data_IF_835965774201
#
_entry.id   IF_835965774201
#
_cell.length_a   1.000
_cell.length_b   1.000
_cell.length_c   1.000
_cell.angle_alpha   90.00
_cell.angle_beta   90.00
_cell.angle_gamma   90.00
#
_symmetry.space_group_name_H-M   'P 1'
#
loop_
_entity.id
_entity.type
_entity.pdbx_description
1 polymer ?
#
# COMPACT_ATOMS: atom_id res chain seq x y z
N UNK A 1 -8.48 2.51 25.95
CA UNK A 1 -8.72 1.20 26.09
C UNK A 1 -8.40 0.50 27.61
N UNK A 2 -7.98 1.40 28.75
CA UNK A 2 -7.99 0.96 29.85
C UNK A 2 -9.45 1.73 30.37
N UNK A 3 -9.88 3.06 29.83
CA UNK A 3 -11.34 3.11 30.50
C UNK A 3 -12.13 2.10 29.76
N UNK A 4 -12.18 1.64 29.21
CA UNK A 4 -13.59 0.52 27.95
C UNK A 4 -12.99 -0.87 29.13
N UNK A 5 -11.71 -1.21 29.58
CA UNK A 5 -11.79 -2.66 30.36
C UNK A 5 -12.34 -1.73 31.53
N UNK A 6 -12.60 -0.55 32.08
CA UNK A 6 -13.06 -0.17 33.76
C UNK A 6 -14.28 -0.56 33.52
N UNK A 7 -15.57 -0.04 32.20
CA UNK A 7 -16.22 -0.40 31.91
C UNK A 7 -16.92 -1.92 32.00
N UNK A 8 -15.71 -2.87 32.02
CA UNK A 8 -16.31 -4.23 32.21
C UNK A 8 -16.26 -5.04 30.56
N UNK A 9 -16.04 -4.15 29.96
CA UNK A 9 -16.17 -4.66 28.40
C UNK A 9 -14.55 -5.43 27.81
N UNK A 10 -14.96 -6.27 27.42
CA UNK A 10 -13.78 -7.43 26.54
C UNK A 10 -13.36 -7.18 25.76
N UNK A 11 -12.08 -6.89 25.49
CA UNK A 11 -11.42 -6.45 24.29
C UNK A 11 -10.55 -7.91 23.55
N UNK A 12 -11.25 -8.26 22.66
CA UNK A 12 -10.53 -9.40 21.49
C UNK A 12 -9.70 -8.46 20.45
N UNK A 13 -8.16 -8.58 20.55
CA UNK A 13 -7.69 -8.28 19.35
C UNK A 13 -7.25 -8.86 18.41
N UNK A 14 -7.65 -8.21 17.16
CA UNK A 14 -8.16 -8.96 16.21
C UNK A 14 -6.49 -8.60 15.08
N UNK A 15 -5.99 -7.20 15.42
CA UNK A 15 -4.96 -7.18 14.25
C UNK A 15 -4.25 -7.68 13.72
N UNK A 16 -3.58 -7.79 12.55
CA UNK A 16 -3.00 -8.83 11.84
C UNK A 16 -1.31 -8.49 12.40
N UNK A 17 -0.76 -10.26 12.63
CA UNK A 17 0.49 -10.21 13.19
C UNK A 17 1.33 -9.06 12.57
N UNK A 18 1.26 -9.02 11.23
CA UNK A 18 2.45 -8.29 10.57
C UNK A 18 2.57 -6.80 11.22
N UNK A 19 0.92 -6.35 10.94
CA UNK A 19 0.78 -5.02 11.25
C UNK A 19 1.25 -4.67 13.15
N UNK A 20 1.28 -5.52 13.65
CA UNK A 20 1.24 -5.61 15.03
C UNK A 20 3.24 -5.80 15.06
N UNK A 21 4.10 -6.40 14.19
CA UNK A 21 5.41 -6.29 14.12
C UNK A 21 5.87 -4.84 13.52
N UNK A 22 5.26 -4.14 13.36
CA UNK A 22 5.43 -3.08 12.41
C UNK A 22 5.71 -1.78 13.75
N UNK A 23 3.85 -2.08 14.31
CA UNK A 23 4.34 -1.67 15.48
C UNK A 23 5.06 -1.77 16.98
N UNK A 24 5.64 -2.87 17.14
CA UNK A 24 6.43 -3.11 18.28
C UNK A 24 8.33 -3.05 17.52
N UNK A 25 8.11 -2.23 16.11
CA UNK A 25 9.26 -1.44 15.49
C UNK A 25 9.26 0.28 15.98
N UNK A 26 8.14 0.19 15.38
CA UNK A 26 8.01 2.11 16.08
C UNK A 26 8.24 2.60 16.90
N UNK A 27 7.27 1.81 18.00
CA UNK A 27 7.94 1.74 19.40
C UNK A 27 9.42 1.42 20.06
N UNK A 28 9.98 0.65 19.30
CA UNK A 28 11.42 0.43 19.73
C UNK A 28 12.02 1.63 18.52
N UNK A 29 11.96 1.98 18.52
CA UNK A 29 12.55 3.73 17.51
C UNK A 29 12.18 4.77 18.39
N UNK A 30 11.07 4.87 18.73
CA UNK A 30 10.43 5.45 20.06
C UNK A 30 11.75 5.67 21.49
N UNK A 31 11.69 4.68 21.67
CA UNK A 31 12.50 4.04 22.77
C UNK A 31 13.78 4.65 22.62
N UNK A 32 14.17 4.43 21.49
CA UNK A 32 16.10 4.58 21.13
C UNK A 32 16.21 6.19 20.52
N UNK A 33 15.07 6.88 21.19
CA UNK A 33 15.22 8.68 20.44
C UNK A 33 15.21 8.27 18.83
N UNK A 34 14.71 7.71 17.93
CA UNK A 34 14.55 7.38 16.25
C UNK A 34 13.68 7.73 16.04
N UNK A 35 13.55 8.56 15.15
CA UNK A 35 12.51 9.29 14.16
C UNK A 35 11.92 8.59 13.07
N UNK A 36 10.54 7.71 13.33
CA UNK A 36 9.97 7.19 12.24
C UNK A 36 9.72 7.53 10.73
N UNK A 37 9.88 7.46 9.93
CA UNK A 37 10.07 7.42 8.59
C UNK A 37 8.37 6.63 8.20
N UNK A 38 7.50 6.78 8.15
CA UNK A 38 6.48 6.10 7.58
C UNK A 38 6.24 6.30 6.47
N UNK A 39 6.70 4.67 5.45
CA UNK A 39 5.87 5.21 3.68
C UNK A 39 4.40 4.73 4.00
N UNK A 40 4.08 5.07 3.68
CA UNK A 40 2.27 4.87 3.66
C UNK A 40 1.62 6.21 3.50
N UNK A 41 0.26 6.06 3.05
CA UNK A 41 -1.01 6.94 3.43
C UNK A 41 -1.29 7.55 4.83
N UNK A 42 -0.95 8.71 4.71
CA UNK A 42 -1.36 9.59 5.81
C UNK A 42 -2.50 9.32 6.58
N UNK A 43 -3.83 9.46 5.84
CA UNK A 43 -4.95 9.29 6.58
C UNK A 43 -5.55 7.84 6.74
N UNK A 44 -4.52 7.06 6.07
CA UNK A 44 -5.14 5.23 6.23
C UNK A 44 -4.93 5.07 7.71
N UNK A 45 -6.31 4.35 7.55
CA UNK A 45 -6.25 3.72 9.73
C UNK A 45 -4.83 3.04 9.98
N UNK A 46 -4.16 2.03 9.23
CA UNK A 46 -3.28 1.31 9.66
C UNK A 46 -2.09 2.22 9.61
N UNK A 47 -2.19 3.53 9.18
CA UNK A 47 -0.73 4.34 8.97
C UNK A 47 -0.67 4.88 10.28
N UNK A 48 -2.34 5.48 10.82
CA UNK A 48 -2.68 6.24 11.68
C UNK A 48 -2.60 5.75 12.81
N UNK A 49 -2.48 4.04 13.20
CA UNK A 49 -2.32 3.49 14.04
C UNK A 49 -1.39 3.16 14.05
N UNK A 50 0.15 2.73 12.91
CA UNK A 50 1.27 2.98 13.65
C UNK A 50 1.93 4.12 13.88
N UNK A 51 1.58 5.21 13.52
CA UNK A 51 2.11 6.67 13.70
C UNK A 51 1.35 6.96 14.95
N UNK A 52 0.42 6.37 15.98
CA UNK A 52 -0.30 6.84 16.88
C UNK A 52 0.94 6.22 18.18
N UNK A 53 1.66 5.07 17.61
CA UNK A 53 2.28 3.85 18.38
C UNK A 53 4.29 4.37 18.08
N UNK A 54 4.31 5.18 16.80
CA UNK A 54 5.17 6.16 16.82
C UNK A 54 6.06 7.11 18.20
N UNK A 55 5.22 7.61 18.53
CA UNK A 55 4.93 8.56 19.57
C UNK A 55 5.64 7.39 21.02
N UNK A 56 5.52 6.37 21.21
CA UNK A 56 5.80 5.72 22.44
C UNK A 56 5.47 6.71 23.45
N UNK A 57 5.77 6.76 24.88
CA UNK A 57 5.22 7.47 25.72
C UNK A 57 5.07 8.80 25.58
N UNK A 58 5.21 9.07 24.15
CA UNK A 58 5.19 10.64 23.90
C UNK A 58 6.20 11.75 23.60
N UNK A 59 7.60 10.92 23.57
CA UNK A 59 8.76 11.71 22.94
C UNK A 59 9.22 11.02 21.58
N UNK A 60 8.37 9.53 21.26
CA UNK A 60 9.17 9.66 19.97
C UNK A 60 8.16 10.42 18.66
N UNK A 61 9.00 10.60 17.23
CA UNK A 61 8.37 11.57 16.41
C UNK A 61 8.35 10.53 15.07
N UNK A 62 7.50 11.44 14.72
CA UNK A 62 7.30 10.99 13.04
C UNK A 62 7.24 11.37 12.23
N UNK A 63 7.21 11.08 10.72
CA UNK A 63 6.68 12.05 9.30
C UNK A 63 6.39 10.52 8.56
N UNK A 64 5.17 10.63 7.94
CA UNK A 64 4.61 10.33 6.85
C UNK A 64 4.71 10.40 5.37
N UNK A 65 5.52 9.31 4.71
CA UNK A 65 6.01 10.14 3.29
C UNK A 65 4.43 9.42 2.54
N UNK A 66 4.30 9.65 1.18
CA UNK A 66 3.57 8.47 0.61
C UNK A 66 4.04 8.50 -0.81
N UNK A 67 5.02 9.52 -1.65
CA UNK A 67 5.80 9.34 -2.68
C UNK A 67 7.13 9.63 -2.35
N UNK A 68 7.88 8.77 -3.88
CA UNK A 68 9.33 9.15 -3.79
C UNK A 68 9.80 10.37 -4.47
N UNK A 69 8.99 11.54 -4.29
CA UNK A 69 8.83 12.81 -4.15
C UNK A 69 8.88 13.31 -2.91
N UNK A 70 7.81 12.62 -2.43
CA UNK A 70 8.00 13.12 -0.60
C UNK A 70 9.23 12.96 -0.19
N UNK A 71 9.77 11.51 -0.71
CA UNK A 71 10.89 10.69 -0.05
C UNK A 71 11.87 11.57 -0.06
N UNK A 72 12.30 11.95 -1.44
CA UNK A 72 13.26 13.10 -1.87
C UNK A 72 13.64 14.19 -1.08
N UNK A 73 12.37 14.97 -1.23
CA UNK A 73 12.39 15.96 -0.34
C UNK A 73 12.81 16.04 0.90
N UNK A 74 12.21 15.11 1.97
CA UNK A 74 13.00 14.70 3.07
C UNK A 74 14.33 13.92 3.06
N UNK A 75 14.98 13.24 2.08
CA UNK A 75 16.17 13.00 1.77
C UNK A 75 16.91 14.55 1.52
N UNK A 76 16.29 14.87 0.83
CA UNK A 76 17.62 16.80 0.63
C UNK A 76 17.39 17.26 1.82
N UNK A 77 16.54 17.58 2.32
CA UNK A 77 16.52 18.40 3.95
C UNK A 77 17.13 17.31 5.24
N UNK A 78 17.47 16.13 4.99
CA UNK A 78 17.98 15.63 5.67
C UNK A 78 20.19 16.08 5.15
N UNK A 79 20.56 15.93 3.84
CA UNK A 79 21.51 15.93 3.72
C UNK A 79 21.78 17.69 3.51
N UNK A 80 20.82 18.68 3.22
CA UNK A 80 21.79 20.46 3.59
C UNK A 80 20.64 21.20 4.24
N UNK A 81 19.89 20.68 5.13
CA UNK A 81 18.77 21.54 6.26
C UNK A 81 17.80 22.07 4.92
N UNK A 82 16.96 22.76 5.62
CA UNK A 82 15.99 24.16 4.49
C UNK A 82 14.76 24.92 5.43
N UNK A 83 13.99 25.47 4.67
CA UNK A 83 13.26 25.91 5.13
C UNK A 83 11.94 25.05 6.55
N UNK A 84 12.24 25.13 7.50
CA UNK A 84 11.76 24.01 8.61
C UNK A 84 10.38 24.40 8.49
N UNK A 85 10.27 25.33 8.38
CA UNK A 85 8.33 26.38 8.41
C UNK A 85 7.44 25.19 6.73
N UNK A 86 8.45 25.89 5.99
CA UNK A 86 7.93 25.35 4.15
C UNK A 86 8.11 23.40 4.64
N UNK A 87 8.96 22.91 5.25
CA UNK A 87 8.79 21.09 5.51
C UNK A 87 7.76 20.99 5.94
N UNK A 88 6.95 21.57 7.40
CA UNK A 88 6.21 21.52 8.02
C UNK A 88 4.49 21.70 7.40
N UNK A 89 4.85 22.12 6.53
CA UNK A 89 3.47 23.23 5.58
C UNK A 89 3.45 22.09 4.43
N UNK A 90 4.43 21.45 4.02
CA UNK A 90 4.43 20.50 3.07
C UNK A 90 3.67 18.91 3.70
N UNK A 91 4.00 18.65 4.89
CA UNK A 91 4.12 17.44 5.95
C UNK A 91 2.83 17.69 6.78
N UNK A 92 1.54 18.72 6.41
CA UNK A 92 1.09 18.89 7.19
C UNK A 92 -0.44 17.72 7.74
N UNK A 93 -0.40 17.43 8.62
CA UNK A 93 -0.77 16.34 9.26
C UNK A 93 -0.47 14.72 8.77
N UNK A 94 0.78 15.01 8.59
CA UNK A 94 1.29 13.66 8.20
C UNK A 94 2.74 13.53 8.83
N UNK A 95 2.98 14.49 10.21
CA UNK A 95 4.24 14.76 11.12
C UNK A 95 3.46 14.43 12.34
N UNK A 96 4.54 14.42 13.39
CA UNK A 96 3.93 14.08 14.82
C UNK A 96 3.95 15.48 15.01
N UNK A 97 3.10 16.08 16.82
CA UNK A 97 3.32 17.37 17.19
C UNK A 97 4.54 17.41 17.73
N UNK A 98 4.87 19.02 17.74
CA UNK A 98 6.20 19.28 17.79
C UNK A 98 7.31 18.66 17.05
N UNK A 99 7.12 17.78 15.99
CA UNK A 99 8.30 17.76 15.11
C UNK A 99 9.10 18.75 14.30
N UNK A 100 10.03 18.72 14.49
CA UNK A 100 11.32 19.73 14.14
C UNK A 100 12.19 18.79 13.35
N UNK A 101 12.38 19.11 12.08
CA UNK A 101 12.90 18.41 11.11
C UNK A 101 14.71 18.57 11.22
N UNK A 102 15.42 19.93 11.47
CA UNK A 102 16.64 20.15 11.87
C UNK A 102 17.18 19.10 13.17
N UNK A 103 16.07 18.78 14.02
CA UNK A 103 16.41 17.68 15.23
C UNK A 103 16.18 16.15 14.62
N UNK A 104 15.01 15.94 14.72
CA UNK A 104 14.48 14.87 14.29
C UNK A 104 14.93 13.87 13.09
N UNK A 105 15.21 14.82 12.19
CA UNK A 105 15.83 13.98 11.05
C UNK A 105 17.26 13.67 11.46
N UNK A 106 17.99 13.56 12.85
CA UNK A 106 19.22 13.59 12.58
C UNK A 106 19.35 11.70 12.75
N UNK A 107 18.08 11.15 13.53
CA UNK A 107 18.58 9.69 13.53
C UNK A 107 17.12 9.29 13.04
N UNK A 108 17.16 8.19 11.93
CA UNK A 108 15.69 7.83 11.42
C UNK A 108 15.58 6.19 11.17
N UNK A 109 14.60 5.94 11.16
CA UNK A 109 14.15 4.48 11.53
C UNK A 109 12.50 4.49 10.05
N UNK A 110 12.81 3.86 9.20
CA UNK A 110 11.99 3.18 8.44
C UNK A 110 10.91 1.94 8.64
N UNK A 111 9.75 2.58 8.07
CA UNK A 111 8.37 1.69 8.77
C UNK A 111 7.57 1.86 7.50
N UNK A 112 7.15 1.01 7.04
CA UNK A 112 5.93 1.06 6.02
C UNK A 112 4.84 0.50 6.62
N UNK A 113 3.43 1.30 6.05
CA UNK A 113 1.74 0.39 6.00
C UNK A 113 2.31 -1.09 4.94
N UNK A 114 1.41 -2.01 5.76
CA UNK A 114 1.75 -3.28 5.10
C UNK A 114 1.39 -3.48 3.67
N UNK A 115 0.84 -3.31 3.29
CA UNK A 115 -0.12 -2.93 1.89
C UNK A 115 0.23 -2.22 0.51
N UNK A 116 1.78 -1.03 1.38
CA UNK A 116 2.83 -0.31 0.39
C UNK A 116 3.01 -1.55 -0.77
N UNK A 117 3.49 -1.22 -2.02
CA UNK A 117 4.33 -1.48 -3.21
C UNK A 117 5.73 -2.08 -1.96
N UNK A 118 6.01 -2.95 -2.30
CA UNK A 118 8.00 -4.00 -2.03
C UNK A 118 8.72 -2.64 -2.83
N UNK A 119 8.53 -2.55 -3.92
CA UNK A 119 9.45 -1.98 -4.77
C UNK A 119 10.30 -0.33 -4.34
N UNK A 120 8.72 0.28 -4.10
CA UNK A 120 8.59 1.53 -3.53
C UNK A 120 9.37 1.37 -1.87
N UNK A 121 9.14 1.15 -1.58
CA UNK A 121 9.26 0.38 -0.16
C UNK A 121 10.64 0.93 0.13
N UNK A 122 11.56 -0.66 -0.69
CA UNK A 122 12.57 -0.69 -0.52
C UNK A 122 13.48 0.49 -1.46
N UNK A 123 12.76 1.42 -2.23
CA UNK A 123 13.87 2.37 -2.56
C UNK A 123 13.65 3.56 -1.62
N UNK A 124 12.32 3.77 -0.64
CA UNK A 124 12.83 4.50 0.11
C UNK A 124 13.64 4.43 1.52
N UNK A 125 13.76 3.65 1.48
CA UNK A 125 14.77 2.63 2.24
C UNK A 125 15.84 3.30 1.74
N UNK A 126 16.24 2.73 0.47
CA UNK A 126 17.61 3.23 -0.19
C UNK A 126 17.65 4.59 0.18
N UNK A 127 17.04 5.54 -0.66
CA UNK A 127 17.13 6.87 -0.52
C UNK A 127 17.20 7.73 0.77
N UNK A 128 16.34 7.14 1.63
CA UNK A 128 16.34 7.67 3.26
C UNK A 128 18.05 7.19 3.34
N UNK A 129 19.08 6.25 3.45
CA UNK A 129 20.06 5.69 3.83
C UNK A 129 20.79 6.34 3.07
N UNK A 130 21.32 6.74 1.73
CA UNK A 130 21.88 7.03 0.64
C UNK A 130 21.91 8.62 1.78
N UNK A 131 20.84 9.46 2.09
CA UNK A 131 20.79 10.29 2.24
C UNK A 131 21.94 10.55 3.73
N UNK A 132 20.95 9.72 4.66
CA UNK A 132 21.80 9.83 5.77
C UNK A 132 23.79 9.51 5.57
N UNK A 133 23.88 8.53 5.11
CA UNK A 133 25.59 8.20 4.42
C UNK A 133 25.98 9.62 3.81
N UNK A 134 25.26 10.06 2.86
CA UNK A 134 25.73 11.31 2.55
C UNK A 134 25.93 12.73 3.51
N UNK A 135 25.53 12.62 4.82
CA UNK A 135 25.35 13.33 5.81
C UNK A 135 26.37 13.26 6.95
N UNK A 136 26.80 12.19 7.03
CA UNK A 136 27.25 11.42 8.13
C UNK A 136 28.71 10.58 7.87
N UNK A 137 28.54 10.13 6.72
CA UNK A 137 29.47 9.33 6.46
C UNK A 137 29.05 7.75 6.60
N UNK A 138 29.77 6.58 5.49
CA UNK A 138 29.51 5.15 5.73
C UNK A 138 29.46 4.59 7.28
N UNK A 139 30.41 4.76 8.03
CA UNK A 139 30.52 4.67 9.14
C UNK A 139 29.57 5.02 10.14
N UNK A 140 29.23 5.99 10.19
CA UNK A 140 28.34 7.08 11.28
C UNK A 140 26.76 6.79 11.03
N UNK A 141 26.63 6.45 9.60
CA UNK A 141 25.21 5.89 8.91
C UNK A 141 24.75 4.70 9.69
N UNK A 142 25.50 4.18 9.89
CA UNK A 142 24.81 2.71 10.46
C UNK A 142 24.52 2.81 11.96
N UNK A 143 24.97 4.04 12.84
CA UNK A 143 24.41 4.41 13.90
C UNK A 143 23.29 5.42 13.97
N UNK A 144 23.06 5.73 12.65
CA UNK A 144 22.32 7.14 12.53
C UNK A 144 20.57 6.50 11.41
N UNK A 145 20.90 5.58 11.25
CA UNK A 145 19.86 5.02 10.09
C UNK A 145 19.41 3.67 10.50
N UNK A 146 18.16 3.40 10.29
CA UNK A 146 17.77 1.85 11.06
C UNK A 146 16.25 1.58 10.07
N UNK A 147 16.59 0.40 9.49
CA UNK A 147 15.54 -0.42 8.64
C UNK A 147 15.21 -1.54 9.18
N UNK A 148 13.65 -2.04 8.85
CA UNK A 148 13.57 -3.27 8.97
C UNK A 148 12.65 -3.81 7.46
N UNK A 149 12.71 -4.88 7.23
CA UNK A 149 11.27 -5.49 6.15
C UNK A 149 10.49 -5.22 6.95
N UNK A 150 9.38 -4.53 6.62
CA UNK A 150 7.84 -4.84 7.69
C UNK A 150 6.61 -4.69 6.47
N UNK A 151 6.98 -5.48 5.62
CA UNK A 151 6.06 -5.57 4.45
C UNK A 151 5.36 -6.33 4.63
N UNK A 152 3.97 -7.17 4.89
CA UNK A 152 3.33 -8.47 5.35
C UNK A 152 3.42 -9.69 3.93
N UNK A 153 3.68 -10.31 4.24
CA UNK A 153 4.67 -11.73 2.91
C UNK A 153 2.87 -11.89 2.41
N UNK A 154 1.38 -11.50 2.92
CA UNK A 154 0.69 -11.75 2.14
C UNK A 154 0.29 -10.64 0.66
N UNK A 155 0.90 -9.68 1.34
CA UNK A 155 0.68 -8.79 0.01
C UNK A 155 2.04 -8.92 -1.03
N UNK A 156 3.09 -9.07 -0.02
CA UNK A 156 4.03 -9.96 -1.13
C UNK A 156 4.03 -11.06 -2.18
N UNK A 157 3.51 -12.10 -1.60
CA UNK A 157 2.93 -12.84 -2.35
C UNK A 157 1.83 -12.65 -3.64
N UNK A 158 0.98 -11.42 -3.52
CA UNK A 158 -0.09 -11.21 -3.95
C UNK A 158 0.69 -10.61 -5.40
N UNK A 159 1.71 -9.69 -4.90
CA UNK A 159 2.58 -8.75 -6.40
C UNK A 159 3.37 -9.69 -6.90
N UNK A 160 4.42 -10.51 -6.39
CA UNK A 160 5.01 -11.47 -7.00
C UNK A 160 4.38 -12.63 -7.90
N UNK A 161 2.83 -12.79 -7.61
CA UNK A 161 2.20 -13.47 -7.79
C UNK A 161 1.83 -12.76 -9.51
N UNK A 162 1.26 -12.03 -9.15
CA UNK A 162 0.81 -10.84 -10.26
C UNK A 162 2.01 -10.68 -11.17
N UNK A 163 2.96 -10.28 -10.67
CA UNK A 163 4.51 -10.36 -11.54
C UNK A 163 4.33 -11.24 -12.87
N UNK A 164 4.40 -12.57 -12.19
CA UNK A 164 4.55 -13.87 -13.21
C UNK A 164 3.44 -13.19 -13.84
N UNK A 165 2.32 -13.89 -13.51
CA UNK A 165 1.00 -13.50 -14.38
C UNK A 165 1.09 -12.50 -15.50
N UNK A 166 1.27 -11.12 -15.26
CA UNK A 166 2.43 -10.08 -15.84
C UNK A 166 3.26 -10.57 -16.89
N UNK A 167 3.93 -11.70 -16.72
CA UNK A 167 4.70 -11.87 -17.57
C UNK A 167 4.43 -12.82 -18.70
N UNK A 168 2.51 -13.04 -18.61
CA UNK A 168 1.66 -13.93 -19.86
C UNK A 168 1.55 -13.40 -21.12
N UNK A 169 1.69 -13.71 -21.83
CA UNK A 169 0.80 -12.98 -22.88
C UNK A 169 -0.60 -12.52 -22.97
N UNK A 170 -1.11 -11.84 -22.69
CA UNK A 170 -2.56 -11.26 -22.15
C UNK A 170 -3.16 -10.12 -22.76
N UNK A 171 -4.62 -10.64 -23.25
CA UNK A 171 -4.89 -8.97 -23.66
C UNK A 171 -5.62 -7.90 -22.59
N UNK A 172 -6.04 -8.63 -21.24
CA UNK A 172 -6.61 -8.02 -20.44
C UNK A 172 -6.77 -7.71 -19.14
N UNK A 173 -6.08 -6.83 -17.88
CA UNK A 173 -6.20 -7.78 -16.51
C UNK A 173 -7.70 -7.32 -15.86
N UNK A 174 -8.56 -8.12 -15.43
CA UNK A 174 -9.22 -7.96 -14.27
C UNK A 174 -8.75 -7.84 -12.60
N UNK A 175 -8.95 -6.78 -12.06
CA UNK A 175 -8.56 -6.61 -10.90
C UNK A 175 -9.90 -6.53 -10.16
N UNK A 176 -10.23 -7.62 -9.16
CA UNK A 176 -11.47 -7.33 -8.26
C UNK A 176 -10.90 -7.39 -7.11
N UNK A 177 -12.09 -6.78 -6.35
CA UNK A 177 -12.05 -6.23 -4.87
C UNK A 177 -12.82 -4.71 -4.47
N UNK A 178 -12.32 -4.20 -3.12
CA UNK A 178 -13.06 -3.03 -2.63
C UNK A 178 -11.75 -1.92 -2.86
N UNK A 179 -12.56 -0.99 -3.84
CA UNK A 179 -12.02 0.28 -3.81
C UNK A 179 -10.80 1.19 -2.85
N UNK A 180 -11.28 0.85 -1.70
CA UNK A 180 -10.79 1.43 -0.77
C UNK A 180 -9.29 0.24 -0.21
N UNK A 181 -9.18 -0.69 -0.37
CA UNK A 181 -8.33 -1.58 -0.43
C UNK A 181 -7.36 -1.35 -0.95
N UNK A 182 -6.26 -0.98 -0.21
CA UNK A 182 -5.06 -0.68 -1.01
C UNK A 182 -3.91 -1.50 -1.81
N UNK A 183 -3.84 -2.87 -1.20
CA UNK A 183 -3.27 -3.93 -1.69
C UNK A 183 -3.82 -3.68 -3.00
N UNK A 184 -5.20 -3.86 -3.06
CA UNK A 184 -6.30 -4.42 -4.30
C UNK A 184 -5.90 -3.42 -5.67
N UNK A 185 -5.31 -1.85 -5.21
CA UNK A 185 -5.31 -0.45 -5.65
C UNK A 185 -3.97 -0.87 -6.09
N UNK A 186 -2.54 -1.40 -5.58
CA UNK A 186 -2.00 -1.28 -6.28
C UNK A 186 -1.65 -2.31 -6.92
N UNK A 187 -2.62 -3.57 -7.17
CA UNK A 187 -2.35 -5.05 -7.80
C UNK A 187 -2.90 -4.01 -9.57
N UNK A 188 -3.90 -3.46 -9.31
CA UNK A 188 -4.35 -2.64 -10.41
C UNK A 188 -3.75 -1.74 -10.95
N UNK A 189 -2.71 -0.74 -10.39
CA UNK A 189 -1.72 0.21 -11.03
C UNK A 189 -0.75 -0.46 -11.45
N UNK A 190 0.14 -1.63 -11.16
CA UNK A 190 0.60 -3.05 -11.47
C UNK A 190 0.31 -3.40 -12.76
N UNK A 191 -0.96 -3.64 -12.99
CA UNK A 191 -1.48 -3.79 -14.40
C UNK A 191 -1.51 -2.78 -15.49
N UNK A 192 -2.23 -1.58 -14.93
CA UNK A 192 -2.52 -0.43 -15.85
C UNK A 192 -1.00 0.01 -16.55
N UNK A 193 0.36 -0.34 -15.95
CA UNK A 193 1.81 0.07 -16.51
C UNK A 193 1.67 -1.30 -17.40
N UNK A 194 0.94 -1.95 -17.83
CA UNK A 194 1.17 -2.96 -19.02
C UNK A 194 0.69 -3.18 -19.78
N UNK A 195 -0.67 -3.35 -19.53
CA UNK A 195 -2.03 -3.62 -20.18
C UNK A 195 -3.43 -3.26 -20.15
N UNK A 196 -4.28 -3.12 -20.82
CA UNK A 196 -5.98 -2.34 -20.53
C UNK A 196 -6.03 -3.40 -18.97
N UNK A 197 -6.29 -2.65 -18.52
CA UNK A 197 -6.74 -3.31 -16.75
C UNK A 197 -7.98 -2.80 -16.31
N UNK A 198 -9.09 -3.42 -15.75
CA UNK A 198 -10.05 -2.93 -14.90
C UNK A 198 -10.43 -3.56 -13.63
N UNK A 199 -10.22 -2.35 -12.89
CA UNK A 199 -10.44 -2.81 -11.59
C UNK A 199 -11.92 -2.62 -11.27
N UNK A 200 -12.16 -3.79 -10.91
CA UNK A 200 -14.24 -4.11 -10.46
C UNK A 200 -14.28 -4.55 -9.31
N UNK A 201 -15.31 -3.83 -8.56
CA UNK A 201 -15.97 -4.53 -7.31
C UNK A 201 -16.15 -5.79 -7.44
N UNK A 202 -16.69 -6.62 -8.00
CA UNK A 202 -17.53 -7.54 -8.41
C UNK A 202 -17.80 -7.85 -9.86
N UNK A 203 -18.67 -8.99 -9.91
CA UNK A 203 -19.46 -9.48 -11.27
C UNK A 203 -20.18 -8.44 -11.89
N UNK A 204 -21.19 -7.99 -10.98
CA UNK A 204 -21.92 -6.94 -11.48
C UNK A 204 -21.57 -5.62 -12.67
N UNK A 205 -20.44 -5.21 -11.95
CA UNK A 205 -19.95 -4.33 -13.13
C UNK A 205 -19.38 -4.38 -14.56
N UNK A 206 -19.16 -5.66 -14.69
CA UNK A 206 -19.31 -6.38 -16.38
C UNK A 206 -20.61 -6.49 -17.05
N UNK A 207 -20.75 -5.08 -17.20
CA UNK A 207 -22.16 -4.77 -17.82
C UNK A 207 -22.79 -5.98 -19.27
N UNK A 208 -21.82 -5.57 -19.85
CA UNK A 208 -22.09 -6.17 -21.29
C UNK A 208 -20.49 -7.33 -22.18
N UNK A 209 -20.54 -7.70 -22.87
CA UNK A 209 -19.34 -7.32 -24.08
C UNK A 209 -18.93 -6.44 -24.40
N UNK A 210 -19.94 -5.32 -24.36
CA UNK A 210 -19.06 -4.02 -25.58
C UNK A 210 -18.96 -2.73 -23.76
N UNK A 211 -19.64 -3.39 -22.65
CA UNK A 211 -19.39 -2.49 -21.47
C UNK A 211 -18.84 -2.47 -20.01
N UNK A 212 -18.50 -2.35 -19.55
CA UNK A 212 -17.60 -2.52 -18.18
C UNK A 212 -17.23 -0.84 -17.47
N UNK A 213 -18.01 -1.29 -15.94
CA UNK A 213 -17.92 -0.09 -15.09
C UNK A 213 -16.73 -0.58 -13.97
N UNK A 214 -15.87 0.56 -14.12
CA UNK A 214 -14.69 -0.11 -13.40
C UNK A 214 -14.15 1.36 -12.70
N UNK A 215 -13.33 1.24 -11.67
CA UNK A 215 -12.94 2.38 -11.07
C UNK A 215 -11.21 2.91 -10.90
N UNK A 216 -11.69 4.04 -11.84
CA UNK A 216 -10.15 5.01 -12.54
C UNK A 216 -9.51 5.16 -11.07
N UNK A 217 -8.27 4.59 -10.95
CA UNK A 217 -7.58 5.20 -9.97
C UNK A 217 -7.16 6.46 -9.51
N UNK A 218 -6.83 6.95 -11.17
CA UNK A 218 -6.58 8.56 -10.82
C UNK A 218 -7.64 9.32 -10.54
N UNK A 219 -9.14 9.18 -11.08
CA UNK A 219 -9.72 9.98 -10.73
C UNK A 219 -10.84 9.68 -9.96
N UNK A 220 -10.65 8.73 -9.07
CA UNK A 220 -11.04 8.26 -7.60
C UNK A 220 -12.77 7.94 -7.83
N UNK A 221 -12.64 7.34 -8.78
CA UNK A 221 -14.19 7.34 -8.84
C UNK A 221 -14.69 5.94 -9.94
N UNK A 222 -16.02 5.04 -10.07
CA UNK A 222 -15.97 4.32 -11.44
C UNK A 222 -16.60 5.46 -12.51
N UNK A 223 -15.78 4.89 -13.54
CA UNK A 223 -15.76 5.03 -14.94
C UNK A 223 -16.82 3.88 -15.87
N UNK A 224 -17.26 4.27 -16.82
CA UNK A 224 -17.67 3.71 -17.61
C UNK A 224 -16.72 2.97 -19.30
N UNK A 225 -16.02 2.55 -19.71
CA UNK A 225 -15.09 1.93 -20.55
C UNK A 225 -16.07 1.37 -21.59
N UNK A 226 -16.08 1.41 -22.38
CA UNK A 226 -16.73 1.15 -24.40
C UNK A 226 -15.71 -0.13 -25.14
N UNK A 227 -16.20 -1.07 -25.38
CA UNK A 227 -15.50 -1.77 -26.21
C UNK A 227 -14.01 -2.86 -25.00
N UNK A 228 -14.68 -2.96 -24.50
CA UNK A 228 -13.08 -3.27 -23.50
C UNK A 228 -12.93 -4.73 -23.26
N UNK A 229 -14.04 -5.67 -24.08
CA UNK A 229 -13.94 -6.89 -24.53
C UNK A 229 -13.35 -7.83 -25.58
N UNK A 230 -12.30 -7.89 -25.71
CA UNK A 230 -11.88 -7.62 -27.57
C UNK A 230 -12.72 -9.33 -28.05
N UNK A 231 -13.22 -8.83 -29.61
CA UNK A 231 -13.78 -9.91 -30.26
C UNK A 231 -12.47 -11.27 -30.55
N UNK A 232 -13.26 -12.30 -30.66
CA UNK A 232 -12.60 -14.00 -30.73
C UNK A 232 -11.73 -14.44 -29.57
N UNK A 233 -10.63 -15.18 -29.91
CA UNK A 233 -10.19 -16.02 -28.38
C UNK A 233 -9.42 -14.67 -28.15
N UNK A 234 -9.23 -14.48 -26.71
CA UNK A 234 -8.73 -13.49 -25.75
C UNK A 234 -8.30 -14.26 -24.48
N UNK A 235 -6.90 -13.73 -23.74
CA UNK A 235 -6.30 -14.59 -22.58
C UNK A 235 -6.30 -13.23 -22.01
N UNK A 236 -7.04 -13.41 -20.85
CA UNK A 236 -7.54 -12.30 -19.63
C UNK A 236 -6.97 -13.09 -18.64
N UNK A 237 -6.36 -11.97 -18.20
CA UNK A 237 -5.64 -12.29 -16.57
C UNK A 237 -6.46 -11.60 -15.68
N UNK A 238 -6.49 -12.55 -14.63
CA UNK A 238 -7.43 -12.29 -13.45
C UNK A 238 -6.98 -12.40 -11.86
N UNK A 239 -6.75 -11.51 -11.07
CA UNK A 239 -6.21 -11.49 -10.06
C UNK A 239 -7.38 -10.86 -9.12
N UNK A 240 -7.02 -10.75 -7.25
CA UNK A 240 -7.80 -10.04 -6.84
C UNK A 240 -7.06 -9.68 -5.44
N UNK A 241 -7.46 -8.66 -5.01
CA UNK A 241 -6.76 -8.01 -3.40
C UNK A 241 -6.84 -9.32 -2.68
N UNK A 242 -6.23 -9.05 -1.14
CA UNK A 242 -5.95 -10.10 -0.10
C UNK A 242 -7.71 -9.62 0.58
N UNK A 243 -8.17 -9.23 0.92
CA UNK A 243 -9.54 -9.29 0.96
C UNK A 243 -10.73 -9.44 0.31
N UNK A 244 -10.31 -9.72 -0.89
CA UNK A 244 -11.56 -10.26 -1.97
C UNK A 244 -12.04 -11.84 -1.09
N UNK A 245 -12.79 -11.75 -1.07
CA UNK A 245 -13.15 -13.35 -0.88
C UNK A 245 -13.51 -14.27 -2.83
N UNK A 246 -13.44 -15.61 -2.37
CA UNK A 246 -13.29 -16.57 -3.30
C UNK A 246 -14.71 -16.52 -4.27
N UNK A 247 -15.63 -16.15 -3.67
CA UNK A 247 -17.02 -16.16 -4.27
C UNK A 247 -17.40 -15.39 -5.29
N UNK A 248 -17.10 -13.74 -5.29
CA UNK A 248 -16.55 -12.50 -5.95
C UNK A 248 -15.91 -12.96 -7.34
N UNK A 249 -14.54 -13.59 -6.85
CA UNK A 249 -13.32 -14.22 -8.35
C UNK A 249 -14.05 -15.47 -9.04
N UNK A 250 -15.41 -16.33 -8.52
CA UNK A 250 -15.78 -17.20 -9.14
C UNK A 250 -16.82 -16.61 -9.57
N UNK A 251 -17.61 -15.30 -8.94
CA UNK A 251 -18.78 -14.78 -9.97
C UNK A 251 -18.43 -13.99 -10.94
N UNK A 252 -17.14 -13.39 -11.03
CA UNK A 252 -16.41 -12.53 -12.18
C UNK A 252 -16.15 -13.57 -12.70
N UNK A 253 -15.34 -14.61 -12.67
CA UNK A 253 -15.17 -15.97 -14.13
C UNK A 253 -16.73 -15.98 -15.01
N UNK A 254 -17.78 -16.37 -13.77
CA UNK A 254 -18.59 -17.12 -14.71
C UNK A 254 -19.38 -16.05 -15.44
N UNK A 255 -19.26 -14.68 -14.84
CA UNK A 255 -20.09 -13.61 -15.53
C UNK A 255 -18.92 -13.53 -17.19
N UNK A 256 -17.88 -13.35 -17.11
CA UNK A 256 -16.85 -13.59 -18.11
C UNK A 256 -17.54 -14.08 -19.13
N UNK A 257 -17.71 -15.63 -18.99
CA UNK A 257 -18.34 -16.24 -20.00
C UNK A 257 -19.06 -16.32 -20.67
N UNK A 258 -20.51 -16.26 -19.39
CA UNK A 258 -21.59 -15.71 -19.77
C UNK A 258 -21.88 -14.45 -20.77
N UNK A 259 -20.73 -13.41 -20.81
CA UNK A 259 -20.78 -12.67 -22.19
C UNK A 259 -19.98 -12.84 -22.97
N UNK A 260 -19.75 -14.13 -23.28
CA UNK A 260 -19.26 -15.27 -24.37
C UNK A 260 -20.16 -15.55 -25.12
N UNK A 261 -21.55 -15.76 -24.25
CA UNK A 261 -22.29 -17.08 -24.66
C UNK A 261 -21.84 -18.45 -24.14
N UNK A 262 -21.03 -18.72 -23.15
CA UNK A 262 -20.79 -19.97 -21.76
C UNK A 262 -21.54 -19.70 -20.80
N UNK A 263 -22.52 -20.97 -20.50
CA UNK A 263 -23.30 -20.86 -19.67
C UNK A 263 -22.17 -21.47 -18.34
N UNK A 264 -22.64 -21.43 -17.00
CA UNK A 264 -22.53 -21.60 -15.82
C UNK A 264 -22.46 -23.28 -15.93
N UNK A 265 -23.56 -23.80 -16.64
CA UNK A 265 -23.82 -25.34 -16.68
C UNK A 265 -22.29 -26.30 -17.42
N UNK A 266 -22.08 -25.33 -18.73
CA UNK A 266 -21.19 -25.87 -19.09
C UNK A 266 -19.63 -25.78 -18.86
N UNK A 267 -19.59 -24.81 -18.12
CA UNK A 267 -17.89 -24.76 -17.03
C UNK A 267 -18.32 -25.67 -15.94
N UNK A 268 -19.25 -26.51 -15.38
CA UNK A 268 -19.11 -27.30 -14.12
C UNK A 268 -19.18 -28.38 -15.01
N UNK A 269 -19.80 -28.64 -16.08
CA UNK A 269 -19.73 -30.07 -17.25
C UNK A 269 -17.83 -30.34 -17.20
N UNK A 270 -16.83 -29.34 -17.42
CA UNK A 270 -15.81 -29.19 -18.26
C UNK A 270 -14.46 -29.48 -16.78
N UNK A 271 -14.92 -29.22 -15.59
CA UNK A 271 -14.13 -29.02 -14.52
C UNK A 271 -14.08 -30.77 -14.09
#
# INVERSE_FOLDING_TARGET
LQQIKDHGCQIVDTTCGDVMSVWKRVRKYASESVTSIIHGKAEHEETKATSSRALGDGKGHYVVVLTLADTDYVCDYIRRGGDKQEFLDKFRGAHSAGFDPDVHLRTVGVANQTTMLRGETEEVQRRVRQAIVDRDGAEEAAKNFRFFDTICGATQERQDALRELLNVSMDLLLVVGGYNSSNTSHLAEMGEEKLPTYFVLNASRLLSATEIKHYNLHEKREVVSHFWLPPGPIVVGITAGASCPNNLIEETLIRLFELRGISRERLEVAA
#
